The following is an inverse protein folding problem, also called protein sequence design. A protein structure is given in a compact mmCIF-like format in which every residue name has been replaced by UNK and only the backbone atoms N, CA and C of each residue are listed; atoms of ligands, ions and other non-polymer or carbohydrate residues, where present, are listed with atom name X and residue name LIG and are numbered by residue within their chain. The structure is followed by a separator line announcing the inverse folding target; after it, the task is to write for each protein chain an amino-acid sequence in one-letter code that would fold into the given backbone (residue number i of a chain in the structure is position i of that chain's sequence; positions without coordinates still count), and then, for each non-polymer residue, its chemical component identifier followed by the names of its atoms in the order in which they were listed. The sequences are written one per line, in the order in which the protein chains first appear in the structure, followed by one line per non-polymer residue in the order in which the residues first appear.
data_IF_229515780267
#
_entry.id   IF_229515780267
#
_cell.length_a   1.000
_cell.length_b   1.000
_cell.length_c   1.000
_cell.angle_alpha   90.00
_cell.angle_beta   90.00
_cell.angle_gamma   90.00
#
_symmetry.space_group_name_H-M   'P 1'
#
loop_
_entity.id
_entity.type
_entity.pdbx_description
1 polymer ?
#
# COMPACT_ATOMS: atom_id res chain seq x y z
N UNK A 1 1.87 17.72 -8.81
CA UNK A 1 2.45 16.85 -7.86
C UNK A 1 1.18 15.98 -7.73
N UNK A 2 0.97 14.78 -8.61
CA UNK A 2 -0.48 13.74 -8.01
C UNK A 2 -1.07 13.83 -6.79
N UNK A 3 -0.70 14.30 -5.71
CA UNK A 3 -1.78 14.45 -4.61
C UNK A 3 -1.51 15.88 -3.74
N UNK A 4 -3.12 16.47 -4.17
CA UNK A 4 -3.16 17.20 -2.82
C UNK A 4 -3.08 17.06 -1.59
N UNK A 5 -3.24 16.02 -1.17
CA UNK A 5 -3.32 15.55 0.27
C UNK A 5 -1.98 14.54 1.03
N UNK A 6 -1.52 15.45 1.85
CA UNK A 6 -0.41 14.82 2.94
C UNK A 6 -1.31 14.26 3.95
N UNK A 7 -1.39 13.49 4.54
CA UNK A 7 -1.59 12.85 5.57
C UNK A 7 -1.73 13.29 7.17
N UNK A 8 -1.05 14.66 7.11
CA UNK A 8 -1.23 15.19 8.33
C UNK A 8 -1.92 16.42 8.37
N UNK A 9 -2.95 16.64 7.65
CA UNK A 9 -4.05 17.39 7.77
C UNK A 9 -3.06 19.47 7.74
N UNK A 10 -2.09 19.53 7.54
CA UNK A 10 -1.73 20.44 7.26
C UNK A 10 -2.19 21.36 6.34
N UNK A 11 -2.64 22.16 6.03
CA UNK A 11 -3.11 22.80 4.58
C UNK A 11 -1.97 23.42 3.84
N UNK A 12 -1.16 23.25 2.60
CA UNK A 12 0.19 23.23 2.47
C UNK A 12 -0.07 25.53 1.71
N UNK A 13 -1.37 25.48 1.10
CA UNK A 13 -1.61 26.79 1.19
C UNK A 13 -2.41 27.68 2.01
N UNK A 14 -2.22 28.51 2.13
CA UNK A 14 -3.33 29.28 3.33
C UNK A 14 -4.45 30.01 2.10
N UNK A 15 -5.63 30.13 2.73
CA UNK A 15 -6.82 30.49 2.29
C UNK A 15 -6.59 31.51 0.77
N UNK A 16 -5.95 32.29 1.35
CA UNK A 16 -5.70 33.37 -0.07
C UNK A 16 -4.99 33.01 -1.12
N UNK A 17 -4.10 32.18 -0.97
CA UNK A 17 -3.19 31.80 -1.60
C UNK A 17 -3.76 30.84 -2.53
N UNK A 18 -4.85 29.69 -1.52
CA UNK A 18 -5.33 28.67 -2.51
C UNK A 18 -6.60 29.13 -3.16
N UNK A 19 -7.07 30.62 -3.11
CA UNK A 19 -8.41 31.39 -4.01
C UNK A 19 -7.43 32.21 -5.22
N UNK A 20 -6.26 31.62 -5.54
CA UNK A 20 -5.88 32.30 -6.53
C UNK A 20 -5.28 31.24 -8.01
N UNK A 21 -5.46 29.90 -7.36
CA UNK A 21 -5.81 28.76 -8.03
C UNK A 21 -6.94 27.91 -8.58
N UNK A 22 -7.22 27.99 -9.59
CA UNK A 22 -8.40 27.32 -10.51
C UNK A 22 -8.50 25.68 -10.09
N UNK A 23 -9.07 25.07 -8.83
CA UNK A 23 -8.85 23.94 -8.76
C UNK A 23 -9.42 23.21 -9.75
N UNK A 24 -8.75 22.02 -10.53
CA UNK A 24 -9.36 21.31 -11.54
C UNK A 24 -8.78 19.87 -10.65
N UNK A 25 -9.83 19.14 -10.55
CA UNK A 25 -10.04 17.51 -9.75
C UNK A 25 -10.74 16.34 -10.96
N UNK A 26 -9.24 15.90 -11.06
CA UNK A 26 -9.18 14.41 -11.60
C UNK A 26 -9.42 13.52 -11.05
N UNK A 27 -10.21 12.50 -10.87
CA UNK A 27 -9.93 11.77 -10.10
C UNK A 27 -9.65 10.07 -10.23
N UNK A 28 -8.69 9.17 -9.94
CA UNK A 28 -9.00 7.93 -10.45
C UNK A 28 -9.87 7.70 -10.94
N UNK A 29 -11.09 7.14 -10.38
CA UNK A 29 -12.46 6.87 -11.02
C UNK A 29 -12.24 7.10 -12.88
N UNK A 30 -12.31 8.43 -12.65
CA UNK A 30 -12.38 9.15 -14.01
C UNK A 30 -10.95 8.72 -15.00
N UNK A 31 -9.77 8.52 -14.16
CA UNK A 31 -8.86 8.43 -14.84
C UNK A 31 -8.54 6.90 -15.53
N UNK A 32 -9.05 5.84 -14.46
CA UNK A 32 -8.98 4.65 -15.03
C UNK A 32 -9.97 4.55 -16.25
N UNK A 33 -11.47 5.29 -16.00
CA UNK A 33 -12.49 5.04 -16.99
C UNK A 33 -12.17 5.74 -18.15
N UNK A 34 -10.61 6.35 -18.18
CA UNK A 34 -10.32 6.88 -19.56
C UNK A 34 -8.96 6.15 -19.99
N UNK A 35 -8.70 4.95 -19.55
CA UNK A 35 -7.59 3.96 -19.76
C UNK A 35 -8.02 3.26 -20.99
N UNK A 36 -7.25 2.94 -22.37
CA UNK A 36 -7.58 1.89 -23.53
C UNK A 36 -7.23 0.95 -22.69
N UNK A 37 -6.33 0.89 -22.13
CA UNK A 37 -5.79 -0.71 -22.07
C UNK A 37 -6.33 -1.19 -20.44
N UNK A 38 -5.32 -0.37 -19.68
CA UNK A 38 -6.02 -1.13 -18.13
C UNK A 38 -7.64 -0.64 -17.77
N UNK A 39 -7.96 -1.89 -17.64
CA UNK A 39 -8.84 -2.55 -17.52
C UNK A 39 -9.64 -2.65 -15.96
N UNK A 40 -8.79 -3.30 -15.00
CA UNK A 40 -8.95 -3.25 -13.54
C UNK A 40 -7.38 -3.25 -12.89
N UNK A 41 -7.88 -3.07 -11.54
CA UNK A 41 -7.38 -2.92 -10.44
C UNK A 41 -7.35 -4.04 -9.26
N UNK A 42 -6.53 -5.16 -8.80
CA UNK A 42 -6.57 -5.51 -7.67
C UNK A 42 -5.58 -4.92 -6.44
N UNK A 43 -6.54 -5.02 -5.40
CA UNK A 43 -6.41 -4.61 -4.02
C UNK A 43 -6.15 -5.56 -2.86
N UNK A 44 -4.89 -5.77 -2.20
CA UNK A 44 -4.78 -6.61 -1.16
C UNK A 44 -4.38 -6.81 -0.09
N UNK A 45 -4.12 -6.81 0.85
CA UNK A 45 -3.47 -6.82 2.12
C UNK A 45 -3.26 -8.47 2.74
N UNK A 46 -1.82 -9.09 2.76
CA UNK A 46 -1.86 -10.43 2.97
C UNK A 46 -1.12 -10.18 4.09
N UNK A 47 -1.37 -10.93 5.10
CA UNK A 47 -0.90 -11.17 6.45
C UNK A 47 -0.36 -12.38 6.87
N UNK A 48 1.11 -12.02 7.38
CA UNK A 48 1.71 -13.09 7.30
C UNK A 48 2.61 -13.35 8.48
N UNK A 49 2.76 -14.84 9.48
CA UNK A 49 3.65 -14.83 10.24
C UNK A 49 5.39 -15.50 10.06
N UNK A 50 6.04 -15.00 11.14
CA UNK A 50 7.52 -15.62 10.22
C UNK A 50 7.94 -14.47 9.63
N UNK A 51 8.82 -14.86 8.53
CA UNK A 51 9.88 -14.18 7.92
C UNK A 51 8.68 -13.70 6.26
N UNK A 52 8.66 -12.47 6.43
CA UNK A 52 8.53 -12.28 4.94
C UNK A 52 8.75 -12.64 3.32
N UNK A 53 9.77 -13.02 3.59
CA UNK A 53 10.22 -14.04 2.10
C UNK A 53 9.61 -14.77 2.01
N UNK A 54 8.65 -15.95 2.73
CA UNK A 54 8.09 -16.94 2.27
C UNK A 54 6.70 -16.43 2.62
N UNK A 55 6.03 -14.85 2.39
CA UNK A 55 4.92 -14.57 2.19
C UNK A 55 5.11 -13.84 0.50
N UNK A 56 6.49 -13.26 0.21
CA UNK A 56 6.52 -12.72 -0.98
C UNK A 56 7.23 -13.74 -1.74
N UNK A 57 7.43 -14.90 -1.73
CA UNK A 57 7.75 -15.78 -2.31
C UNK A 57 6.26 -17.14 -2.73
N UNK A 58 5.08 -16.28 -1.90
CA UNK A 58 3.93 -16.88 -2.68
C UNK A 58 2.84 -15.72 -3.79
N UNK A 59 3.35 -14.76 -2.96
CA UNK A 59 2.31 -14.06 -3.90
C UNK A 59 3.18 -13.29 -5.13
N UNK A 60 4.27 -13.44 -4.79
CA UNK A 60 5.21 -12.54 -6.06
C UNK A 60 5.04 -13.49 -7.53
N UNK A 61 4.88 -12.83 -8.62
CA UNK A 61 4.34 -13.66 -9.94
C UNK A 61 4.96 -12.83 -10.79
N UNK A 62 6.56 -13.99 -11.36
CA UNK A 62 7.56 -13.68 -11.81
C UNK A 62 6.90 -13.09 -13.42
N UNK A 63 5.62 -13.58 -13.99
CA UNK A 63 5.36 -13.45 -15.36
C UNK A 63 5.02 -12.27 -15.19
N UNK A 64 4.70 -11.09 -13.91
CA UNK A 64 4.14 -9.84 -14.22
C UNK A 64 5.79 -8.98 -14.23
N UNK A 65 5.83 -7.71 -14.31
CA UNK A 65 6.09 -6.64 -14.29
C UNK A 65 5.53 -5.84 -13.28
N UNK A 66 7.45 -5.97 -11.93
CA UNK A 66 6.80 -6.00 -11.03
C UNK A 66 7.41 -5.07 -10.40
N UNK A 67 7.03 -4.15 -9.46
CA UNK A 67 8.02 -3.31 -8.49
C UNK A 67 7.74 -3.89 -6.76
N UNK A 68 8.78 -4.09 -6.23
CA UNK A 68 8.62 -4.83 -4.95
C UNK A 68 9.82 -3.39 -3.68
N UNK A 69 9.00 -3.01 -2.75
CA UNK A 69 9.00 -1.83 -1.96
C UNK A 69 9.77 -2.81 -0.75
N UNK A 70 10.73 -2.72 -0.22
CA UNK A 70 11.15 -3.27 0.55
C UNK A 70 10.65 -2.68 2.42
N UNK A 71 10.89 -2.83 3.04
CA UNK A 71 10.20 -2.61 4.25
C UNK A 71 11.82 -1.92 4.69
N UNK A 72 11.54 -0.86 5.78
CA UNK A 72 12.42 0.55 6.24
C UNK A 72 12.93 -0.48 7.61
N UNK A 73 14.41 -0.24 6.96
CA UNK A 73 15.76 -0.32 7.60
C UNK A 73 15.16 -0.70 9.15
N UNK A 74 14.83 0.12 9.68
CA UNK A 74 14.17 0.30 11.31
C UNK A 74 13.08 -0.30 11.78
N UNK A 75 12.05 -1.17 11.02
CA UNK A 75 11.22 -1.68 11.12
C UNK A 75 11.38 -3.33 11.52
N UNK A 76 10.43 -3.85 12.09
CA UNK A 76 10.65 -5.12 12.55
C UNK A 76 10.69 -6.70 11.21
N UNK A 77 10.36 -6.04 10.49
CA UNK A 77 10.19 -7.14 9.15
C UNK A 77 11.65 -7.30 8.49
N UNK A 78 12.12 -5.67 9.01
CA UNK A 78 14.06 -5.66 7.97
C UNK A 78 14.78 -7.13 8.54
N UNK A 79 15.58 -7.28 7.67
CA UNK A 79 16.86 -7.71 8.48
C UNK A 79 17.87 -6.35 9.19
N UNK A 80 17.62 -5.29 8.78
CA UNK A 80 18.46 -4.28 9.48
C UNK A 80 19.46 -4.02 8.61
N UNK A 81 19.54 -4.82 7.45
CA UNK A 81 20.53 -4.58 6.43
C UNK A 81 19.97 -4.41 4.96
N UNK A 82 20.09 -3.15 4.05
CA UNK A 82 19.58 -3.22 2.74
C UNK A 82 20.05 -4.06 1.64
N UNK A 83 21.56 -4.63 2.08
CA UNK A 83 22.12 -5.22 1.01
C UNK A 83 21.44 -6.54 1.54
N UNK A 84 21.15 -7.09 2.66
CA UNK A 84 20.74 -8.74 2.93
C UNK A 84 19.53 -8.46 2.45
N UNK A 85 18.42 -7.47 2.99
CA UNK A 85 17.33 -8.02 2.03
C UNK A 85 17.40 -7.96 0.63
N UNK A 86 17.70 -7.41 -0.07
CA UNK A 86 18.45 -6.88 -1.75
C UNK A 86 18.89 -8.90 -1.92
N UNK A 87 19.70 -9.36 -1.23
CA UNK A 87 20.28 -11.04 -1.86
C UNK A 87 19.08 -11.89 -1.42
N UNK A 88 18.40 -11.17 -0.22
CA UNK A 88 17.16 -12.52 0.39
C UNK A 88 16.27 -12.65 -0.82
N UNK A 89 16.13 -11.28 -1.67
CA UNK A 89 14.48 -10.71 -2.33
C UNK A 89 15.39 -12.00 -3.67
N UNK A 90 16.66 -11.63 -4.35
CA UNK A 90 17.21 -12.38 -5.36
C UNK A 90 17.00 -14.03 -5.22
N UNK A 91 17.02 -14.37 -3.47
CA UNK A 91 16.77 -15.54 -3.58
C UNK A 91 15.02 -16.27 -3.70
N UNK A 92 14.35 -15.44 -3.79
CA UNK A 92 13.57 -15.84 -3.81
C UNK A 92 12.96 -15.72 -5.14
N UNK A 93 13.18 -14.76 -5.95
CA UNK A 93 13.32 -14.82 -7.22
C UNK A 93 13.87 -16.03 -7.97
N UNK A 94 14.90 -16.34 -7.65
CA UNK A 94 16.02 -17.40 -7.58
C UNK A 94 17.01 -17.54 -8.78
N UNK A 95 17.75 -18.33 -8.72
CA UNK A 95 18.91 -18.18 -9.64
C UNK A 95 20.51 -17.52 -9.06
N UNK A 96 21.18 -17.31 -10.24
CA UNK A 96 22.50 -16.71 -9.61
C UNK A 96 22.32 -15.61 -10.71
N UNK A 97 22.34 -13.78 -9.90
CA UNK A 97 22.12 -12.81 -10.57
C UNK A 97 23.55 -12.33 -10.58
N UNK A 98 23.34 -12.18 -11.84
CA UNK A 98 24.94 -11.54 -12.79
C UNK A 98 24.46 -9.93 -13.36
N UNK A 99 25.19 -9.02 -12.58
CA UNK A 99 25.34 -7.72 -12.30
C UNK A 99 26.37 -7.35 -14.06
N UNK A 100 25.13 -6.42 -14.73
CA UNK A 100 26.25 -5.78 -15.82
C UNK A 100 26.75 -4.41 -15.43
N UNK A 101 28.07 -4.48 -15.33
CA UNK A 101 29.07 -3.38 -15.26
C UNK A 101 28.90 -1.99 -15.64
N UNK A 102 27.90 -1.47 -16.52
CA UNK A 102 27.62 -0.36 -17.49
C UNK A 102 26.37 0.10 -16.91
N UNK A 103 25.15 -1.03 -16.84
CA UNK A 103 24.07 -0.58 -16.69
C UNK A 103 23.49 -0.75 -15.03
N UNK A 104 24.59 -1.37 -14.28
CA UNK A 104 23.83 -1.88 -12.93
C UNK A 104 22.91 -2.88 -12.48
N UNK A 105 21.96 -3.17 -13.99
CA UNK A 105 21.45 -4.19 -13.98
C UNK A 105 21.68 -5.51 -13.48
N UNK A 106 20.89 -6.21 -12.84
CA UNK A 106 20.85 -7.74 -12.90
C UNK A 106 20.15 -8.60 -13.77
N UNK A 107 20.90 -9.46 -14.05
CA UNK A 107 19.96 -10.98 -14.90
C UNK A 107 20.31 -12.16 -14.26
N UNK A 108 19.05 -12.42 -13.96
CA UNK A 108 18.95 -14.14 -13.83
C UNK A 108 18.11 -14.81 -14.26
N UNK A 109 18.65 -15.78 -13.76
CA UNK A 109 17.20 -16.98 -14.36
C UNK A 109 16.90 -17.66 -13.13
N UNK A 110 15.32 -17.19 -13.16
CA UNK A 110 14.36 -17.17 -12.13
C UNK A 110 14.08 -18.86 -11.99
N UNK A 111 13.31 -19.38 -11.05
CA UNK A 111 12.81 -20.40 -10.55
C UNK A 111 11.84 -20.53 -11.50
N UNK A 112 11.15 -19.81 -12.09
CA UNK A 112 10.07 -20.68 -13.23
C UNK A 112 10.68 -20.57 -14.79
N UNK A 113 11.61 -20.73 -14.79
CA UNK A 113 13.33 -20.81 -16.13
C UNK A 113 13.23 -19.42 -17.27
N UNK A 114 12.00 -18.25 -16.72
CA UNK A 114 12.66 -17.23 -17.85
C UNK A 114 14.02 -16.67 -17.07
N UNK A 115 14.54 -15.64 -18.05
CA UNK A 115 15.47 -14.91 -17.78
C UNK A 115 15.17 -13.42 -17.26
N UNK A 116 15.30 -12.64 -16.03
CA UNK A 116 14.42 -11.73 -15.46
C UNK A 116 15.76 -10.56 -15.69
N UNK A 117 15.30 -9.23 -15.86
CA UNK A 117 16.05 -8.06 -15.24
C UNK A 117 15.60 -7.84 -14.27
N UNK A 118 16.50 -6.74 -13.42
CA UNK A 118 15.97 -6.22 -11.98
C UNK A 118 16.71 -5.85 -11.73
N UNK A 119 16.76 -4.18 -11.35
CA UNK A 119 16.95 -3.06 -11.24
C UNK A 119 16.85 -2.96 -9.41
N UNK A 120 18.04 -2.59 -9.00
CA UNK A 120 17.97 -2.56 -7.71
C UNK A 120 18.27 -1.11 -7.60
N UNK A 121 17.49 -0.49 -6.74
CA UNK A 121 17.11 1.02 -6.29
C UNK A 121 17.26 1.29 -4.82
N UNK A 122 17.78 0.14 -3.98
CA UNK A 122 18.08 -0.07 -2.25
C UNK A 122 19.22 0.36 -2.07
N UNK A 123 20.36 -0.57 -2.83
CA UNK A 123 21.75 -0.04 -2.67
C UNK A 123 22.62 0.90 -2.99
N UNK A 124 22.99 1.86 -1.61
CA UNK A 124 23.34 3.14 -2.37
C UNK A 124 24.95 2.58 -2.72
N UNK A 125 25.33 2.46 -3.60
CA UNK A 125 26.63 1.96 -4.82
C UNK A 125 26.61 3.04 -5.97
N UNK A 126 27.43 3.03 -6.46
CA UNK A 126 28.13 3.97 -7.50
C UNK A 126 27.46 3.23 -8.62
N UNK A 127 26.88 2.03 -9.09
CA UNK A 127 26.12 2.07 -9.86
C UNK A 127 24.57 2.43 -9.87
N UNK A 128 24.22 3.08 -9.30
CA UNK A 128 22.54 3.33 -8.49
C UNK A 128 22.90 4.71 -9.68
N UNK A 129 23.45 5.52 -10.22
CA UNK A 129 23.01 6.13 -11.13
C UNK A 129 22.92 5.53 -12.40
N UNK A 130 23.97 5.10 -12.44
CA UNK A 130 23.86 4.04 -13.88
C UNK A 130 22.07 3.56 -14.29
N UNK A 131 21.70 2.83 -13.39
CA UNK A 131 20.51 1.97 -13.31
C UNK A 131 19.38 2.99 -13.18
N UNK A 132 19.55 3.83 -12.73
CA UNK A 132 18.65 4.99 -12.65
C UNK A 132 18.51 5.82 -14.37
N UNK A 133 19.85 6.35 -14.63
CA UNK A 133 19.85 6.23 -15.99
C UNK A 133 19.07 5.67 -16.93
N UNK A 134 19.23 4.01 -16.62
CA UNK A 134 18.91 3.07 -17.75
C UNK A 134 17.10 3.36 -17.30
N UNK A 135 16.65 3.03 -16.37
CA UNK A 135 15.37 2.94 -16.16
C UNK A 135 15.03 4.10 -16.77
N UNK A 136 15.16 5.42 -16.96
CA UNK A 136 14.97 6.24 -17.93
C UNK A 136 14.84 6.11 -19.33
N UNK A 137 16.02 5.47 -19.53
CA UNK A 137 15.97 5.30 -21.28
C UNK A 137 14.78 4.37 -22.02
N UNK A 138 14.13 3.51 -20.79
CA UNK A 138 13.39 2.31 -21.47
C UNK A 138 12.11 2.54 -22.06
N UNK A 139 12.02 1.84 -23.02
CA UNK A 139 11.09 2.37 -24.05
C UNK A 139 10.16 1.16 -24.99
N UNK A 140 11.18 -0.32 -23.88
CA UNK A 140 10.42 -1.89 -24.32
C UNK A 140 9.73 -1.98 -22.92
N UNK A 141 8.63 -3.07 -23.03
CA UNK A 141 8.26 -3.84 -21.80
C UNK A 141 9.40 -4.93 -21.61
N UNK A 142 10.24 -5.29 -22.38
CA UNK A 142 11.33 -6.44 -22.49
C UNK A 142 12.39 -6.06 -21.53
N UNK A 143 12.22 -4.69 -21.52
CA UNK A 143 13.59 -3.75 -20.71
C UNK A 143 13.95 -4.42 -19.45
N UNK A 144 12.93 -4.83 -18.43
CA UNK A 144 12.85 -4.75 -17.15
C UNK A 144 11.66 -5.95 -16.85
N UNK A 145 11.94 -6.48 -16.17
CA UNK A 145 11.23 -7.38 -15.08
C UNK A 145 10.73 -6.88 -13.51
N UNK A 146 11.33 -6.54 -12.66
CA UNK A 146 11.31 -6.39 -11.67
C UNK A 146 12.41 -4.87 -10.95
N UNK A 147 11.81 -4.21 -10.18
CA UNK A 147 12.35 -2.97 -9.91
C UNK A 147 12.54 -3.36 -8.05
N UNK A 148 13.43 -3.32 -7.59
CA UNK A 148 13.85 -3.70 -5.78
C UNK A 148 13.76 -2.09 -5.53
N UNK A 149 13.30 -1.68 -5.01
CA UNK A 149 12.98 -0.10 -3.97
C UNK A 149 12.76 -0.12 -2.36
N UNK A 150 13.04 0.97 -1.92
CA UNK A 150 13.36 1.29 -0.65
C UNK A 150 12.28 2.86 -0.41
N UNK A 151 11.15 2.42 0.12
CA UNK A 151 10.30 3.58 0.59
C UNK A 151 9.34 3.85 -0.86
N UNK A 152 9.02 5.09 -0.76
CA UNK A 152 8.54 5.50 -1.96
C UNK A 152 9.41 6.23 -2.95
N UNK A 153 9.94 4.95 -3.94
CA UNK A 153 10.97 5.48 -5.11
C UNK A 153 10.98 6.56 -5.52
N UNK A 154 11.41 7.74 -4.95
CA UNK A 154 11.32 9.23 -5.32
C UNK A 154 11.99 9.66 -6.17
N UNK A 155 12.44 8.27 -7.22
CA UNK A 155 13.78 8.52 -8.32
C UNK A 155 12.68 8.95 -9.53
N UNK A 156 12.94 9.68 -9.78
CA UNK A 156 12.21 10.32 -11.73
C UNK A 156 12.19 9.13 -12.60
N UNK A 157 11.83 8.37 -12.28
CA UNK A 157 11.62 7.22 -13.84
C UNK A 157 10.08 7.14 -14.26
N UNK A 158 9.24 6.65 -15.22
CA UNK A 158 8.90 6.24 -15.70
C UNK A 158 8.66 5.21 -16.30
N UNK A 159 7.84 4.19 -15.58
CA UNK A 159 7.73 2.79 -15.79
C UNK A 159 5.90 2.28 -16.28
N UNK A 160 5.84 2.27 -17.39
CA UNK A 160 4.44 2.47 -17.62
C UNK A 160 4.12 1.01 -17.11
N UNK A 161 4.48 -0.24 -17.97
CA UNK A 161 4.09 -1.83 -17.33
C UNK A 161 4.62 -2.21 -16.29
N UNK A 162 4.74 -1.52 -15.54
CA UNK A 162 4.25 -1.74 -14.05
C UNK A 162 2.59 -2.89 -13.81
N UNK A 163 3.03 -3.67 -13.76
CA UNK A 163 1.63 -4.65 -13.27
C UNK A 163 1.24 -4.78 -11.67
N UNK A 164 2.35 -5.22 -11.13
CA UNK A 164 2.19 -5.79 -9.70
C UNK A 164 3.31 -4.46 -9.32
N UNK A 165 2.53 -4.49 -8.30
CA UNK A 165 3.05 -3.49 -6.93
C UNK A 165 3.26 -4.36 -5.99
N UNK A 166 4.41 -4.83 -4.56
CA UNK A 166 3.75 -5.63 -3.94
C UNK A 166 5.02 -4.60 -2.98
N UNK A 167 4.58 -4.42 -1.51
CA UNK A 167 4.96 -3.78 -0.33
C UNK A 167 5.21 -4.48 0.50
N UNK A 168 5.80 -4.70 1.09
CA UNK A 168 6.67 -5.22 2.55
C UNK A 168 6.43 -4.12 3.30
N UNK A 169 5.87 -4.72 4.82
CA UNK A 169 5.92 -4.03 5.99
C UNK A 169 4.77 -2.70 5.91
N UNK A 170 4.96 -2.64 7.29
CA UNK A 170 4.21 -0.85 7.76
C UNK A 170 4.73 0.58 6.87
N UNK A 171 3.28 0.59 6.59
CA UNK A 171 3.54 1.84 5.46
C UNK A 171 2.54 3.34 6.81
N UNK A 172 3.57 4.11 6.95
CA UNK A 172 2.84 4.85 8.42
C UNK A 172 1.91 5.90 7.78
N UNK A 173 1.22 5.42 6.41
CA UNK A 173 0.21 6.24 5.70
C UNK A 173 -0.36 5.48 4.47
N UNK A 174 -2.16 5.45 4.45
CA UNK A 174 -2.67 5.02 3.61
C UNK A 174 -2.32 5.82 2.12
N UNK A 175 -2.14 7.05 2.38
CA UNK A 175 -1.94 8.34 1.11
C UNK A 175 -0.81 7.80 0.50
N UNK A 176 0.33 7.37 1.27
CA UNK A 176 1.95 6.88 0.16
C UNK A 176 1.35 5.23 0.05
N UNK A 177 0.64 4.84 0.29
CA UNK A 177 -0.05 3.60 -0.07
C UNK A 177 -0.51 3.79 -1.78
N UNK A 178 -1.44 4.67 -1.86
CA UNK A 178 -2.04 5.18 -3.09
C UNK A 178 -1.05 5.88 -3.89
N UNK A 179 -0.12 6.79 -3.57
CA UNK A 179 0.78 7.24 -4.50
C UNK A 179 1.54 5.81 -4.91
N UNK A 180 1.47 4.68 -4.19
CA UNK A 180 2.55 3.73 -4.78
C UNK A 180 1.68 2.46 -5.62
N UNK A 181 0.42 2.62 -5.67
CA UNK A 181 -0.63 2.13 -6.11
C UNK A 181 -0.70 2.73 -7.48
N UNK A 182 -0.17 4.42 -7.63
CA UNK A 182 -0.32 5.20 -8.81
C UNK A 182 1.06 4.86 -10.03
N UNK A 183 2.13 3.87 -9.39
CA UNK A 183 3.23 3.40 -10.49
C UNK A 183 2.73 2.23 -11.12
N UNK A 184 1.13 1.27 -10.84
CA UNK A 184 0.87 0.29 -11.39
C UNK A 184 -0.43 0.55 -12.30
N UNK A 185 -0.71 2.05 -11.82
CA UNK A 185 -2.26 2.46 -12.53
C UNK A 185 -1.96 3.00 -13.72
N UNK A 186 -0.98 3.42 -14.62
CA UNK A 186 -0.46 3.31 -15.92
C UNK A 186 -1.08 2.84 -16.66
N UNK A 187 -1.83 3.63 -17.54
CA UNK A 187 -1.63 2.84 -18.94
C UNK A 187 -0.94 2.70 -19.93
N UNK A 188 -0.80 1.72 -20.59
CA UNK A 188 0.07 0.94 -21.54
C UNK A 188 -0.78 0.42 -22.30
N UNK A 189 -0.23 -0.37 -23.63
CA UNK A 189 -0.84 -1.79 -24.46
C UNK A 189 -0.16 -2.69 -23.49
N UNK A 190 -0.86 -3.58 -23.66
CA UNK A 190 -0.68 -5.13 -23.55
C UNK A 190 -1.19 -5.22 -21.93
N UNK A 191 -1.36 -3.95 -21.20
CA UNK A 191 -1.61 -4.16 -19.57
C UNK A 191 -3.19 -4.20 -19.41
N UNK A 192 -3.59 -5.16 -18.93
CA UNK A 192 -5.16 -5.02 -18.54
C UNK A 192 -5.90 -5.37 -17.28
N UNK A 193 -4.72 -5.35 -16.57
CA UNK A 193 -4.73 -5.50 -15.32
C UNK A 193 -3.84 -4.71 -14.31
N UNK A 194 -3.95 -4.28 -13.32
CA UNK A 194 -2.68 -3.88 -12.25
C UNK A 194 -3.48 -4.59 -10.95
N UNK A 195 -2.01 -4.67 -9.56
CA UNK A 195 -2.53 -5.72 -8.86
C UNK A 195 -1.46 -4.69 -7.67
N UNK A 196 -1.80 -4.39 -6.53
CA UNK A 196 -1.25 -3.98 -5.21
C UNK A 196 -1.25 -4.85 -4.78
N UNK A 197 0.00 -5.63 -3.88
CA UNK A 197 -0.42 -6.69 -2.71
C UNK A 197 0.31 -5.84 -1.52
N UNK A 198 0.00 -5.59 -0.42
CA UNK A 198 1.01 -5.36 1.03
C UNK A 198 0.58 -6.34 1.64
N UNK A 199 2.12 -7.01 1.81
CA UNK A 199 2.48 -7.86 3.01
C UNK A 199 2.39 -7.14 4.34
N UNK A 200 1.56 -7.74 5.35
CA UNK A 200 2.14 -6.76 6.91
C UNK A 200 1.98 -8.09 7.81
N UNK A 201 3.13 -8.11 8.58
CA UNK A 201 3.57 -9.35 9.79
C UNK A 201 2.82 -9.38 11.00
N UNK A 202 2.51 -10.22 11.51
CA UNK A 202 1.55 -10.57 12.03
C UNK A 202 1.70 -12.00 13.00
N UNK A 203 2.03 -11.00 14.07
CA UNK A 203 2.78 -13.06 15.00
C UNK A 203 1.09 -13.75 15.37
N UNK A 204 0.27 -13.17 15.68
CA UNK A 204 -1.07 -14.46 15.86
C UNK A 204 -2.39 -14.47 15.17
N UNK A 205 -2.17 -14.50 13.81
CA UNK A 205 -3.24 -14.52 13.11
C UNK A 205 -3.49 -15.69 13.10
N UNK A 206 -4.47 -16.16 14.13
CA UNK A 206 -5.02 -17.55 14.03
C UNK A 206 -6.92 -17.53 13.60
N UNK A 207 -7.35 -16.38 13.51
CA UNK A 207 -8.75 -15.79 13.13
C UNK A 207 -8.91 -15.91 11.43
N UNK A 208 -8.93 -16.54 10.82
CA UNK A 208 -9.02 -15.88 9.54
C UNK A 208 -10.21 -14.92 8.79
N UNK A 209 -11.49 -15.22 9.88
CA UNK A 209 -12.35 -14.15 9.96
C UNK A 209 -11.77 -12.83 10.62
N UNK A 210 -11.70 -12.65 11.10
CA UNK A 210 -10.65 -11.47 11.38
C UNK A 210 -9.63 -10.67 10.51
N UNK A 211 -8.86 -11.63 9.83
CA UNK A 211 -7.56 -11.33 8.85
C UNK A 211 -8.60 -10.82 8.14
N UNK A 212 -9.90 -11.59 7.12
CA UNK A 212 -10.32 -11.11 6.08
C UNK A 212 -11.29 -10.18 6.57
N UNK A 213 -11.85 -9.78 7.58
CA UNK A 213 -12.58 -8.55 8.01
C UNK A 213 -11.97 -7.15 7.83
N UNK A 214 -10.69 -7.27 8.16
CA UNK A 214 -9.49 -6.10 8.58
C UNK A 214 -8.94 -5.72 7.00
N UNK A 215 -8.64 -7.37 6.33
CA UNK A 215 -8.37 -7.10 4.80
C UNK A 215 -9.64 -6.61 3.81
N UNK A 216 -10.69 -6.83 4.12
CA UNK A 216 -11.60 -5.78 3.10
C UNK A 216 -11.83 -4.30 4.07
N UNK A 217 -11.98 -3.84 5.17
CA UNK A 217 -11.77 -3.03 5.40
C UNK A 217 -10.92 -2.03 4.67
N UNK A 218 -9.69 -2.50 4.80
CA UNK A 218 -7.65 -1.87 4.26
C UNK A 218 -8.36 -1.36 2.85
N UNK A 219 -8.80 -2.14 1.91
CA UNK A 219 -9.20 -2.62 0.41
C UNK A 219 -10.21 -1.56 0.36
N UNK A 220 -11.30 -1.07 1.10
CA UNK A 220 -12.39 -0.43 1.16
C UNK A 220 -11.81 0.83 1.47
N UNK A 221 -11.25 1.35 2.64
CA UNK A 221 -10.31 3.03 2.78
C UNK A 221 -9.50 3.27 1.70
N UNK A 222 -8.60 2.25 1.07
CA UNK A 222 -7.90 2.50 0.14
C UNK A 222 -8.43 3.02 -1.08
N UNK A 223 -9.52 2.14 -1.55
CA UNK A 223 -10.51 2.20 -2.78
C UNK A 223 -10.86 3.57 -2.39
N UNK A 224 -11.36 3.84 -1.41
CA UNK A 224 -12.34 5.85 -1.03
C UNK A 224 -11.09 6.47 -1.27
N UNK A 225 -9.99 6.31 -0.48
CA UNK A 225 -8.70 7.44 -1.02
C UNK A 225 -8.63 7.69 -2.61
N UNK A 226 -7.98 6.44 -3.13
CA UNK A 226 -8.44 6.01 -5.05
C UNK A 226 -9.40 7.38 -5.72
N UNK A 227 -10.95 6.69 -5.41
CA UNK A 227 -11.62 7.57 -5.76
C UNK A 227 -11.79 8.97 -5.49
N UNK A 228 -10.32 9.90 -4.62
CA UNK A 228 -10.82 10.77 -3.84
C UNK A 228 -12.12 11.19 -2.23
N UNK A 229 -11.87 10.50 -1.80
CA UNK A 229 -12.71 10.85 -0.31
C UNK A 229 -14.26 11.21 -0.78
N UNK A 230 -14.69 11.07 -1.47
CA UNK A 230 -16.18 11.23 -1.65
C UNK A 230 -17.07 10.13 -0.56
N UNK A 231 -16.17 8.74 -0.07
CA UNK A 231 -16.56 7.71 0.51
C UNK A 231 -15.73 7.58 1.67
N UNK A 232 -14.42 8.40 1.81
CA UNK A 232 -13.60 8.30 3.24
C UNK A 232 -13.90 9.70 4.09
N UNK A 233 -14.42 10.75 3.34
CA UNK A 233 -14.34 11.70 4.69
C UNK A 233 -15.24 11.64 5.85
N UNK A 234 -16.19 10.63 6.02
CA UNK A 234 -17.16 10.76 7.16
C UNK A 234 -16.81 9.56 8.10
N UNK A 235 -15.30 8.79 8.03
CA UNK A 235 -15.35 7.65 9.22
C UNK A 235 -14.33 8.20 9.96
N UNK A 236 -15.27 8.28 11.26
CA UNK A 236 -14.40 9.31 12.44
C UNK A 236 -14.42 7.54 13.56
N UNK A 237 -13.37 7.57 14.02
CA UNK A 237 -13.26 6.92 15.44
C UNK A 237 -13.35 7.09 16.84
N UNK A 238 -14.72 6.91 17.43
CA UNK A 238 -14.92 7.42 18.82
C UNK A 238 -15.14 6.52 19.88
N UNK A 239 -14.17 7.17 21.02
CA UNK A 239 -14.30 5.91 22.31
C UNK A 239 -15.58 6.08 22.80
N UNK A 240 -15.55 4.86 23.36
CA UNK A 240 -17.69 4.45 23.86
C UNK A 240 -17.49 5.56 25.44
N UNK A 241 -16.51 5.67 25.92
CA UNK A 241 -15.78 6.29 27.11
C UNK A 241 -16.72 7.75 26.81
N UNK A 242 -16.33 8.50 25.78
CA UNK A 242 -16.64 9.88 25.45
C UNK A 242 -17.94 9.81 24.74
N UNK A 243 -18.69 8.74 25.00
CA UNK A 243 -20.24 8.94 23.94
C UNK A 243 -21.04 9.16 25.57
N UNK A 244 -21.54 10.74 25.47
CA UNK A 244 -22.62 11.06 26.55
C UNK A 244 -24.02 10.54 26.01
N UNK A 245 -24.88 9.90 27.39
CA UNK A 245 -26.15 9.46 27.25
C UNK A 245 -27.31 10.22 26.51
N UNK A 246 -27.49 9.24 24.75
CA UNK A 246 -28.64 10.23 24.17
C UNK A 246 -28.00 10.87 22.85
N UNK A 247 -26.43 10.98 22.74
CA UNK A 247 -26.03 11.34 21.79
C UNK A 247 -26.10 10.82 20.56
N UNK A 248 -26.71 11.55 19.77
CA UNK A 248 -26.68 11.00 18.14
C UNK A 248 -25.20 11.19 17.59
N UNK A 249 -24.83 9.43 16.82
CA UNK A 249 -23.65 9.58 16.28
C UNK A 249 -23.66 10.00 15.12
N UNK A 250 -22.81 10.86 14.18
CA UNK A 250 -22.59 11.15 12.68
C UNK A 250 -22.77 9.66 12.46
N UNK A 251 -23.56 9.84 11.40
CA UNK A 251 -23.27 8.88 9.94
C UNK A 251 -21.88 8.59 9.64
N UNK A 252 -20.78 7.33 9.41
CA UNK A 252 -19.87 7.04 9.78
C UNK A 252 -19.23 6.91 10.67
N UNK A 253 -19.55 7.28 11.92
CA UNK A 253 -18.63 6.77 12.92
C UNK A 253 -18.88 5.95 14.08
N UNK A 254 -17.33 5.08 13.79
CA UNK A 254 -17.31 3.72 14.46
C UNK A 254 -16.82 3.93 15.48
N UNK A 255 -17.85 3.26 16.65
CA UNK A 255 -17.41 3.41 18.08
C UNK A 255 -16.38 2.46 18.53
N UNK A 256 -15.08 2.84 18.88
CA UNK A 256 -14.21 1.89 19.74
C UNK A 256 -14.78 1.61 21.03
N UNK A 257 -14.59 0.73 21.48
CA UNK A 257 -14.94 0.01 22.95
C UNK A 257 -13.71 0.29 23.97
N UNK A 258 -13.27 1.21 24.67
CA UNK A 258 -12.07 1.53 25.20
C UNK A 258 -12.76 0.76 26.89
N UNK A 259 -13.63 0.59 27.45
CA UNK A 259 -14.17 0.41 29.01
C UNK A 259 -15.44 -0.59 28.37
N UNK A 260 -15.51 -1.55 27.88
CA UNK A 260 -16.40 -3.10 28.27
C UNK A 260 -15.83 -4.26 28.29
N UNK A 261 -16.46 -5.08 27.98
CA UNK A 261 -15.98 -6.60 27.88
C UNK A 261 -15.03 -6.92 27.07
N UNK A 262 -15.34 -5.75 25.67
CA UNK A 262 -14.70 -6.55 24.57
C UNK A 262 -13.34 -5.23 24.31
N UNK A 263 -13.01 -4.72 25.08
CA UNK A 263 -12.13 -3.64 25.35
C UNK A 263 -11.00 -3.75 24.73
N UNK A 264 -10.14 -2.67 23.67
CA UNK A 264 -9.35 -2.57 23.07
C UNK A 264 -8.15 -2.03 24.01
N UNK A 265 -7.13 -2.01 23.40
CA UNK A 265 -6.07 -1.47 24.52
C UNK A 265 -6.11 0.25 24.63
N UNK A 266 -5.92 0.75 25.52
CA UNK A 266 -6.06 2.36 25.59
C UNK A 266 -4.74 3.06 24.16
N UNK A 267 -3.84 2.34 23.66
CA UNK A 267 -2.96 2.59 22.59
C UNK A 267 -4.02 2.67 21.75
N UNK A 268 -4.25 1.30 21.68
CA UNK A 268 -5.36 0.91 19.72
C UNK A 268 -6.23 1.89 19.91
N UNK A 269 -7.06 1.99 20.58
CA UNK A 269 -8.20 3.76 20.88
C UNK A 269 -7.66 4.85 20.41
N UNK A 270 -6.69 5.08 20.93
CA UNK A 270 -6.11 6.62 20.51
C UNK A 270 -5.00 6.66 19.48
N UNK A 271 -4.63 5.60 18.94
CA UNK A 271 -4.21 5.60 17.54
C UNK A 271 -5.30 5.91 16.38
N UNK A 272 -6.41 4.97 17.00
CA UNK A 272 -7.60 4.90 15.92
C UNK A 272 -8.43 6.45 16.32
N UNK A 273 -8.30 7.01 17.12
CA UNK A 273 -9.25 7.97 17.43
C UNK A 273 -8.31 9.35 17.07
N UNK A 274 -7.14 9.16 17.14
CA UNK A 274 -7.06 10.76 16.87
C UNK A 274 -5.94 11.01 15.54
N UNK A 275 -5.91 9.55 14.55
CA UNK A 275 -5.43 9.53 13.53
C UNK A 275 -6.32 9.15 12.62
N UNK A 276 -7.39 8.55 13.12
CA UNK A 276 -8.63 7.82 11.93
C UNK A 276 -7.72 7.17 10.93
N UNK A 277 -8.75 7.18 9.91
CA UNK A 277 -8.19 5.99 8.49
C UNK A 277 -6.99 6.12 8.38
N UNK A 278 -5.98 7.30 8.24
CA UNK A 278 -4.70 7.15 8.28
C UNK A 278 -4.04 6.29 9.67
N UNK A 279 -4.58 6.19 10.99
CA UNK A 279 -3.62 5.33 11.33
C UNK A 279 -4.41 4.08 11.83
N UNK A 280 -5.65 3.34 10.85
CA UNK A 280 -6.17 2.18 11.03
C UNK A 280 -5.00 1.08 10.75
N UNK A 281 -3.90 1.18 9.74
CA UNK A 281 -3.17 0.27 9.65
C UNK A 281 -1.67 0.07 10.90
N UNK A 282 -1.83 1.67 11.52
CA UNK A 282 -0.73 1.05 13.22
C UNK A 282 -1.42 0.13 13.78
N UNK A 283 -3.17 0.72 13.88
CA UNK A 283 -3.85 0.07 14.89
C UNK A 283 -3.97 -1.51 14.86
N UNK A 284 -3.84 -2.09 13.29
CA UNK A 284 -3.87 -3.23 13.16
C UNK A 284 -2.76 -3.78 13.39
N UNK A 285 -1.39 -3.07 13.53
CA UNK A 285 -0.22 -3.98 13.35
C UNK A 285 0.02 -4.35 15.33
N UNK A 286 -0.92 -3.22 15.60
CA UNK A 286 -0.85 -2.90 17.47
C UNK A 286 -1.38 -4.55 18.20
N UNK A 287 -3.11 -4.64 17.35
CA UNK A 287 -3.81 -5.35 17.68
C UNK A 287 -4.80 -5.99 17.15
N UNK A 288 -4.45 -6.94 15.71
CA UNK A 288 -5.57 -7.50 14.62
C UNK A 288 -6.93 -7.46 15.28
N UNK A 289 -6.62 -8.40 16.54
CA UNK A 289 -7.96 -9.17 17.08
C UNK A 289 -8.97 -8.08 17.41
N UNK A 290 -8.57 -7.15 18.12
CA UNK A 290 -9.06 -5.86 18.99
C UNK A 290 -9.86 -4.80 17.85
N UNK A 291 -9.19 -4.90 16.44
CA UNK A 291 -9.44 -4.04 15.28
C UNK A 291 -10.31 -4.17 14.46
N UNK A 292 -10.10 -5.93 14.01
CA UNK A 292 -11.14 -6.67 13.55
C UNK A 292 -12.09 -6.68 14.28
N UNK A 293 -12.23 -7.19 15.35
CA UNK A 293 -13.43 -7.22 15.94
C UNK A 293 -14.72 -5.69 16.21
N UNK A 294 -13.70 -4.43 16.01
CA UNK A 294 -14.61 -2.94 15.82
C UNK A 294 -15.57 -3.06 14.85
N UNK A 295 -14.34 -3.30 13.92
CA UNK A 295 -14.49 -3.56 12.27
C UNK A 295 -15.96 -4.50 11.90
N UNK A 296 -15.80 -5.75 12.72
CA UNK A 296 -17.12 -6.71 12.28
C UNK A 296 -18.30 -5.97 12.95
N UNK A 297 -17.63 -5.38 13.92
CA UNK A 297 -19.49 -5.05 14.66
C UNK A 297 -19.91 -4.19 13.96
N UNK A 298 -19.20 -3.18 13.24
CA UNK A 298 -19.42 -1.93 12.93
C UNK A 298 -20.45 -2.08 11.38
N UNK A 299 -19.80 -3.26 10.79
CA UNK A 299 -20.25 -3.73 9.39
C UNK A 299 -21.41 -4.36 9.80
N UNK A 300 -21.46 -5.40 11.04
CA UNK A 300 -23.01 -6.24 11.34
C UNK A 300 -23.77 -5.34 11.66
N UNK A 301 -24.00 -4.00 12.44
CA UNK A 301 -24.43 -2.97 13.22
C UNK A 301 -25.13 -2.19 11.65
N UNK A 302 -25.41 -2.28 10.65
CA UNK A 302 -25.94 -1.75 9.43
C UNK A 302 -25.38 -0.16 9.35
N UNK A 303 -24.50 0.02 10.31
CA UNK A 303 -23.95 2.10 10.31
C UNK A 303 -23.08 1.94 8.95
N UNK A 304 -22.94 0.82 8.23
CA UNK A 304 -21.90 1.04 7.43
C UNK A 304 -22.29 0.46 5.88
N UNK A 305 -23.33 0.87 5.85
CA UNK A 305 -24.63 0.42 4.67
C UNK A 305 -24.30 1.59 3.20
N UNK A 306 -23.58 2.73 3.88
CA UNK A 306 -23.13 3.86 3.15
C UNK A 306 -22.23 3.42 2.18
N UNK A 307 -20.87 2.41 2.47
CA UNK A 307 -20.17 1.64 1.84
C UNK A 307 -20.37 1.24 0.65
N UNK A 308 -21.46 0.78 -0.18
CA UNK A 308 -22.24 0.32 -0.62
C UNK A 308 -21.39 1.16 -1.68
N UNK A 309 -20.38 0.18 -2.92
CA UNK A 309 -19.81 0.86 -3.82
C UNK A 309 -20.94 0.72 -5.38
N UNK A 310 -21.17 1.72 -5.71
CA UNK A 310 -22.36 1.64 -6.73
C UNK A 310 -21.87 0.26 -7.74
N UNK A 311 -22.35 -0.44 -7.96
CA UNK A 311 -21.62 -1.73 -9.12
C UNK A 311 -21.91 -1.39 -10.60
#
# INVERSE_FOLDING_TARGET
TGSYFRGDAVRILDEQDEAKFTQVTYTYYEQLNGYKYLKSLGIGYHFYQGRYFEALRKVLDLDKKTIIHIPNVNSMESTGDKLTEVERIMDVIGGIPVKDPKTGIYTTRARNGKTLRIADLVTDDENRVNVLTYLRKITKREDMDIIIALGMAKEGFDWPWCEHVLTVGYRSSLTEIVQIIGRATRDCEGKEHAQFTNLIAQPEADDADVTNSVNNMLKAITVSLLMEQILAPNITFKPRSLLKNGEEVPPGTIIVDDGGEHKVSKEVAEILTNGGLTNVTTAVLQDINAVGRIITHAINDKEFTQLELPG
#
